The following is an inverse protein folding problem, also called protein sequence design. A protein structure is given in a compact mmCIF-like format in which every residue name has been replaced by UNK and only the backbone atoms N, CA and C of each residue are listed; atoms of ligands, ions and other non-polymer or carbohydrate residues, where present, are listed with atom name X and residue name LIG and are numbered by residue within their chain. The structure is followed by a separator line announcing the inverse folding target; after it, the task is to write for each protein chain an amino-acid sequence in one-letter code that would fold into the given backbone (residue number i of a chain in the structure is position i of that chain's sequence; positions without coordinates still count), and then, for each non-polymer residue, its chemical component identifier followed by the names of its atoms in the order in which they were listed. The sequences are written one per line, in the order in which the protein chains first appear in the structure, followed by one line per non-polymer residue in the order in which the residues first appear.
data_IF_619751716506
#
_entry.id   IF_619751716506
#
_cell.length_a   1.000
_cell.length_b   1.000
_cell.length_c   1.000
_cell.angle_alpha   90.00
_cell.angle_beta   90.00
_cell.angle_gamma   90.00
#
_symmetry.space_group_name_H-M   'P 1'
#
loop_
_entity.id
_entity.type
_entity.pdbx_description
1 polymer ?
#
# COMPACT_ATOMS: atom_id res chain seq x y z
N UNK A 1 9.73 -17.38 -6.76
CA UNK A 1 8.90 -16.83 -6.76
C UNK A 1 8.26 -15.60 -6.33
N UNK A 2 6.99 -14.88 -7.15
CA UNK A 2 6.18 -13.86 -6.41
C UNK A 2 4.64 -14.17 -6.31
N UNK A 3 4.56 -13.69 -5.05
CA UNK A 3 2.78 -13.91 -4.96
C UNK A 3 2.24 -13.13 -4.25
N UNK A 4 1.03 -12.67 -4.93
CA UNK A 4 0.57 -11.41 -4.62
C UNK A 4 -1.01 -11.34 -3.77
N UNK A 5 -0.99 -10.70 -3.13
CA UNK A 5 -2.07 -10.59 -2.54
C UNK A 5 -2.75 -9.15 -2.09
N UNK A 6 -4.12 -9.22 -1.80
CA UNK A 6 -4.33 -7.74 -1.10
C UNK A 6 -4.51 -7.60 0.08
N UNK A 7 -5.12 -6.51 0.80
CA UNK A 7 -5.35 -6.23 1.92
C UNK A 7 -5.32 -6.92 3.27
N UNK A 8 -4.69 -6.80 4.39
CA UNK A 8 -4.36 -7.63 5.37
C UNK A 8 -5.13 -7.12 6.77
N UNK A 9 -5.26 -5.55 6.74
CA UNK A 9 -5.47 -5.36 8.24
C UNK A 9 -4.88 -5.54 9.23
N UNK A 10 -3.58 -6.69 9.38
CA UNK A 10 -3.47 -6.82 10.60
C UNK A 10 -3.56 -8.28 10.33
N UNK A 11 -4.38 -8.78 9.20
CA UNK A 11 -4.57 -10.11 9.61
C UNK A 11 -3.70 -11.13 8.74
N UNK A 12 -3.00 -11.46 9.41
CA UNK A 12 -1.42 -12.62 8.31
C UNK A 12 -2.55 -13.68 8.75
N UNK A 13 -3.48 -14.78 9.09
CA UNK A 13 -3.54 -15.59 8.99
C UNK A 13 -3.44 -16.59 7.16
N UNK A 14 -3.51 -15.66 6.75
CA UNK A 14 -3.36 -16.58 5.28
C UNK A 14 -2.11 -17.08 4.83
N UNK A 15 -0.83 -16.35 5.94
CA UNK A 15 0.06 -16.64 6.07
C UNK A 15 0.88 -17.92 6.33
N UNK A 16 -0.65 -18.63 7.69
CA UNK A 16 -0.10 -19.51 8.22
C UNK A 16 0.35 -20.88 7.10
N UNK A 17 1.05 -21.82 7.79
CA UNK A 17 1.48 -23.20 6.98
C UNK A 17 0.24 -23.60 6.45
N UNK A 18 -1.00 -23.68 7.47
CA UNK A 18 -1.77 -24.40 6.85
C UNK A 18 -2.82 -23.95 5.26
N UNK A 19 -2.51 -22.57 5.29
CA UNK A 19 -3.26 -21.63 4.32
C UNK A 19 -2.35 -20.77 3.56
N UNK A 20 -0.84 -21.00 3.31
CA UNK A 20 0.13 -20.86 2.50
C UNK A 20 1.01 -22.06 2.31
N UNK A 21 0.84 -23.49 2.10
CA UNK A 21 1.63 -24.55 2.31
C UNK A 21 3.15 -24.63 1.20
N UNK A 22 2.52 -23.70 0.29
CA UNK A 22 4.03 -23.69 -0.97
C UNK A 22 4.68 -22.55 0.18
N UNK A 23 4.71 -22.26 0.81
CA UNK A 23 5.69 -21.38 2.07
C UNK A 23 6.84 -22.11 2.01
N UNK A 24 6.69 -23.29 2.36
CA UNK A 24 7.72 -24.36 2.69
C UNK A 24 8.93 -24.65 2.14
N UNK A 25 8.57 -24.68 1.01
CA UNK A 25 9.64 -24.45 -0.25
C UNK A 25 10.36 -22.88 -0.78
N UNK A 26 9.18 -21.88 -0.07
CA UNK A 26 10.30 -20.81 -0.12
C UNK A 26 11.67 -20.74 0.44
N UNK A 27 12.00 -19.16 0.06
CA UNK A 27 13.26 -19.12 0.33
C UNK A 27 13.15 -17.66 1.02
N UNK A 28 14.31 -16.66 1.23
CA UNK A 28 14.12 -15.04 1.67
C UNK A 28 14.30 -14.15 0.14
N UNK A 29 14.61 -15.27 -0.57
CA UNK A 29 14.88 -15.15 -2.16
C UNK A 29 13.27 -14.79 -2.84
N UNK A 30 12.65 -15.67 -2.25
CA UNK A 30 10.68 -15.39 -2.89
C UNK A 30 9.72 -14.28 -2.33
N UNK A 31 8.97 -13.78 -2.74
CA UNK A 31 8.18 -12.65 -2.87
C UNK A 31 7.08 -12.92 -2.36
N UNK A 32 6.11 -11.77 -0.90
CA UNK A 32 5.09 -11.91 -1.08
C UNK A 32 4.43 -10.70 -1.13
N UNK A 33 3.70 -9.76 -2.27
CA UNK A 33 3.80 -8.57 -2.10
C UNK A 33 2.06 -8.47 -1.65
N UNK A 34 2.10 -7.37 -0.59
CA UNK A 34 0.94 -7.25 -0.44
C UNK A 34 0.04 -5.90 -0.84
N UNK A 35 -0.93 -5.99 -1.57
CA UNK A 35 -1.25 -4.63 -2.63
C UNK A 35 -1.94 -3.77 -1.73
N UNK A 36 -1.37 -3.45 -0.42
CA UNK A 36 -2.13 -1.87 0.41
C UNK A 36 -3.02 -2.62 1.60
N UNK A 37 -3.15 -1.61 2.20
CA UNK A 37 -3.48 -2.12 3.86
C UNK A 37 -3.32 -3.06 4.08
N UNK A 38 -2.01 -2.50 4.69
CA UNK A 38 -1.30 -3.87 5.32
C UNK A 38 -1.52 -3.70 6.69
N UNK A 39 -2.00 -2.48 7.01
CA UNK A 39 -2.16 -2.41 8.65
C UNK A 39 -1.66 -2.67 10.42
N UNK A 40 -0.17 -3.35 9.43
CA UNK A 40 0.81 -3.96 10.20
C UNK A 40 1.28 -2.90 11.13
N UNK A 41 1.45 -1.32 10.57
CA UNK A 41 2.21 0.00 11.38
C UNK A 41 0.90 0.65 11.32
N UNK A 42 0.08 0.22 12.52
CA UNK A 42 -1.20 0.66 12.42
C UNK A 42 -1.17 1.81 14.07
N UNK A 43 -0.62 0.88 15.01
CA UNK A 43 -1.05 1.47 16.35
C UNK A 43 -0.15 3.12 16.37
N UNK A 44 -0.91 3.74 17.39
CA UNK A 44 -1.11 5.43 17.51
C UNK A 44 0.33 5.51 18.08
N UNK A 45 1.08 4.91 19.31
CA UNK A 45 2.27 5.12 19.59
C UNK A 45 2.93 3.89 19.17
N UNK A 46 4.15 3.69 20.11
CA UNK A 46 5.13 2.35 19.89
C UNK A 46 4.04 1.49 19.40
N UNK A 47 5.03 0.55 19.25
CA UNK A 47 4.70 -0.59 18.29
C UNK A 47 3.78 -1.61 19.56
N UNK A 48 2.88 -1.71 19.30
CA UNK A 48 1.86 -2.63 20.75
C UNK A 48 3.08 -4.11 20.39
N UNK A 49 3.00 -4.60 22.00
CA UNK A 49 3.24 -6.24 21.91
C UNK A 49 2.58 -7.15 20.97
N UNK A 50 1.75 -7.34 20.97
CA UNK A 50 0.55 -8.23 19.43
C UNK A 50 1.32 -7.44 17.88
N UNK A 51 1.39 -6.38 18.28
CA UNK A 51 1.95 -6.27 16.72
C UNK A 51 3.17 -6.24 16.22
N UNK A 52 4.20 -5.59 17.44
CA UNK A 52 5.30 -6.33 17.26
C UNK A 52 5.80 -7.98 17.44
N UNK A 53 4.97 -8.59 17.72
CA UNK A 53 4.82 -9.84 17.91
C UNK A 53 4.48 -10.70 16.35
N UNK A 54 3.54 -9.93 15.55
CA UNK A 54 2.82 -9.93 14.33
C UNK A 54 3.85 -9.55 13.53
N UNK A 55 4.58 -8.37 13.59
CA UNK A 55 5.36 -8.12 12.54
C UNK A 55 6.78 -9.02 12.74
N UNK A 56 7.32 -9.67 13.75
CA UNK A 56 8.18 -10.49 13.62
C UNK A 56 7.87 -11.79 13.29
N UNK A 57 7.00 -12.53 13.39
CA UNK A 57 7.31 -13.65 13.02
C UNK A 57 6.39 -13.41 11.24
N UNK A 58 6.42 -12.60 10.51
CA UNK A 58 6.41 -12.57 9.59
C UNK A 58 7.69 -12.46 9.16
N UNK A 59 8.48 -11.33 9.22
CA UNK A 59 9.88 -11.42 9.47
C UNK A 59 10.78 -12.84 9.96
N UNK A 60 9.92 -13.73 10.42
CA UNK A 60 10.40 -15.08 10.42
C UNK A 60 9.83 -15.80 9.37
N UNK A 61 8.65 -15.89 8.20
CA UNK A 61 8.86 -16.49 7.20
C UNK A 61 9.48 -17.00 6.29
N UNK A 62 9.63 -18.26 5.25
CA UNK A 62 10.96 -18.49 4.73
C UNK A 62 10.88 -17.44 3.73
N UNK A 63 9.63 -16.07 3.10
CA UNK A 63 9.69 -15.60 2.31
C UNK A 63 10.28 -14.09 2.78
N UNK A 64 10.13 -13.26 2.04
CA UNK A 64 9.97 -11.56 2.13
C UNK A 64 8.93 -11.39 2.02
N UNK A 65 8.85 -10.40 3.16
CA UNK A 65 7.00 -9.49 2.42
C UNK A 65 7.23 -7.85 2.13
N UNK A 66 7.12 -8.00 1.11
CA UNK A 66 6.87 -6.71 0.46
C UNK A 66 5.15 -6.13 1.06
N UNK A 67 5.25 -4.87 1.21
CA UNK A 67 3.63 -4.12 0.77
C UNK A 67 3.57 -2.69 0.14
N UNK A 68 2.80 -2.46 -0.48
CA UNK A 68 2.57 -0.78 -0.40
C UNK A 68 1.38 -0.72 0.40
N UNK A 69 1.36 0.66 0.24
CA UNK A 69 0.55 1.55 1.06
C UNK A 69 -0.80 1.57 0.92
N UNK A 70 -1.73 1.78 1.59
CA UNK A 70 -3.48 1.65 1.29
C UNK A 70 -3.64 3.02 2.15
N UNK A 71 -5.33 3.34 2.54
CA UNK A 71 -5.65 4.22 3.03
C UNK A 71 -5.25 3.96 4.84
N UNK A 72 -5.46 2.56 5.45
CA UNK A 72 -5.04 1.85 6.15
C UNK A 72 -4.01 1.94 7.04
N UNK A 73 -3.24 2.86 6.65
CA UNK A 73 -1.31 2.94 7.35
C UNK A 73 -1.31 3.93 8.11
N UNK A 74 -1.17 4.18 9.40
CA UNK A 74 0.18 4.88 10.54
C UNK A 74 0.85 5.80 9.22
N UNK A 75 0.55 6.98 8.79
CA UNK A 75 1.63 7.03 7.86
C UNK A 75 2.40 7.97 8.86
N UNK A 76 2.09 8.62 9.51
CA UNK A 76 2.88 9.36 10.76
C UNK A 76 4.27 8.12 11.42
N UNK A 77 3.87 7.25 11.68
CA UNK A 77 4.98 6.53 11.88
C UNK A 77 5.43 5.94 10.71
N UNK A 78 5.02 5.26 9.41
CA UNK A 78 5.55 4.74 8.61
C UNK A 78 6.69 5.53 7.97
N UNK A 79 6.70 6.82 7.94
CA UNK A 79 7.78 7.85 7.68
C UNK A 79 8.48 8.02 8.50
N UNK A 80 8.37 7.64 9.87
CA UNK A 80 9.34 8.64 10.72
C UNK A 80 10.10 7.36 11.40
N UNK A 81 9.40 6.48 11.79
CA UNK A 81 9.84 5.23 12.69
C UNK A 81 10.98 4.32 12.13
N UNK A 82 10.97 4.25 11.03
CA UNK A 82 11.81 3.21 9.70
C UNK A 82 12.70 3.89 8.91
N UNK A 83 13.91 2.90 9.27
CA UNK A 83 15.16 3.54 7.68
C UNK A 83 14.68 3.29 6.69
N UNK A 84 15.16 4.51 6.13
CA UNK A 84 14.35 4.26 4.53
C UNK A 84 15.67 3.34 3.69
N UNK A 85 15.89 2.61 3.38
CA UNK A 85 17.14 1.63 2.52
C UNK A 85 16.45 1.66 0.90
N UNK A 86 18.06 1.30 0.52
CA UNK A 86 18.22 0.83 -0.95
C UNK A 86 17.91 -0.27 -1.30
N UNK A 87 17.28 -0.47 -1.94
CA UNK A 87 16.91 -2.07 -2.45
C UNK A 87 16.41 -2.26 -3.60
N UNK A 88 17.04 -3.41 -4.46
CA UNK A 88 16.45 -3.55 -5.75
C UNK A 88 16.18 -2.61 -6.72
N UNK A 89 17.09 -1.77 -6.37
CA UNK A 89 17.06 -0.21 -7.01
C UNK A 89 15.63 0.75 -7.12
N UNK A 90 15.18 0.53 -6.07
CA UNK A 90 13.88 1.28 -5.33
C UNK A 90 14.61 1.70 -3.98
N UNK A 91 13.73 2.47 -3.24
CA UNK A 91 13.86 2.86 -1.71
C UNK A 91 12.51 2.48 -1.17
N UNK A 92 12.87 1.59 0.01
CA UNK A 92 12.12 0.61 1.04
C UNK A 92 11.99 1.25 2.23
N UNK A 93 10.65 1.46 3.55
CA UNK A 93 11.08 1.86 4.50
C UNK A 93 11.56 0.52 5.31
N UNK A 94 12.63 0.04 6.00
CA UNK A 94 12.86 -1.38 6.60
C UNK A 94 12.03 -1.38 7.85
N UNK A 95 10.77 -2.12 7.60
CA UNK A 95 10.21 -1.89 8.97
C UNK A 95 10.73 -3.64 10.07
N UNK A 96 11.24 -4.48 8.80
CA UNK A 96 11.66 -5.80 9.79
C UNK A 96 12.40 -5.87 8.48
N UNK A 97 14.27 -6.82 8.89
CA UNK A 97 15.03 -7.11 8.09
C UNK A 97 14.06 -7.75 6.12
N UNK A 98 12.91 -8.84 6.63
CA UNK A 98 12.34 -8.94 5.57
C UNK A 98 10.80 -8.65 5.41
N UNK A 99 10.44 -7.83 6.18
CA UNK A 99 8.87 -6.86 5.76
C UNK A 99 9.74 -5.66 5.60
N UNK A 100 9.22 -4.85 4.31
CA UNK A 100 9.84 -4.16 3.30
C UNK A 100 8.23 -3.11 2.48
N UNK A 101 8.19 -2.08 3.32
CA UNK A 101 7.47 -0.74 2.41
C UNK A 101 7.97 -0.58 1.06
N UNK A 102 7.43 -0.67 0.09
CA UNK A 102 7.91 -0.11 -0.86
C UNK A 102 7.27 1.11 -1.33
N UNK A 103 8.38 2.08 -1.47
CA UNK A 103 8.25 3.65 -1.52
C UNK A 103 7.52 3.58 -2.88
N UNK A 104 6.72 5.05 -2.77
CA UNK A 104 5.44 5.53 -4.10
C UNK A 104 6.81 5.68 -4.97
N UNK A 105 6.43 5.46 -6.43
CA UNK A 105 7.20 6.29 -7.40
C UNK A 105 8.38 5.47 -7.96
N UNK A 106 8.75 4.19 -6.56
CA UNK A 106 10.10 3.24 -7.23
C UNK A 106 9.58 2.51 -8.46
N UNK A 107 10.94 1.92 -8.61
CA UNK A 107 11.49 1.14 -9.42
C UNK A 107 12.38 -0.31 -9.02
N UNK A 108 11.75 -1.58 -8.64
CA UNK A 108 12.33 -2.28 -8.45
C UNK A 108 12.55 -3.91 -9.14
N UNK A 109 13.68 -4.00 -9.30
CA UNK A 109 14.32 -5.02 -10.02
C UNK A 109 13.90 -6.44 -9.25
N UNK A 110 12.89 -7.49 -9.84
CA UNK A 110 12.39 -8.45 -8.84
C UNK A 110 12.47 -9.70 -10.02
N UNK A 111 13.74 -10.94 -9.97
CA UNK A 111 13.59 -11.97 -10.79
C UNK A 111 13.28 -11.41 -12.00
N UNK A 112 14.40 -10.53 -12.13
CA UNK A 112 14.20 -10.29 -14.06
C UNK A 112 13.57 -9.37 -14.37
N UNK A 113 11.94 -8.86 -13.27
CA UNK A 113 11.55 -8.15 -14.18
C UNK A 113 11.23 -6.39 -13.24
N UNK A 114 10.95 -5.55 -14.15
CA UNK A 114 10.64 -4.30 -13.71
C UNK A 114 8.95 -4.16 -12.43
N UNK A 115 8.94 -3.43 -11.80
CA UNK A 115 8.21 -3.80 -11.10
C UNK A 115 8.11 -1.89 -10.57
N UNK A 116 6.95 -1.19 -11.04
CA UNK A 116 6.72 0.11 -10.62
C UNK A 116 5.62 0.43 -9.54
N UNK A 117 5.86 0.68 -8.63
CA UNK A 117 4.89 0.73 -7.46
C UNK A 117 4.30 2.32 -6.96
N UNK A 118 3.68 2.06 -6.73
CA UNK A 118 2.59 3.48 -5.98
C UNK A 118 1.38 2.90 -5.43
N UNK A 119 1.46 3.04 -4.09
CA UNK A 119 0.57 3.09 -2.98
C UNK A 119 -0.70 3.80 -2.85
N UNK A 120 -1.22 4.01 -1.83
CA UNK A 120 -2.13 5.05 -1.50
C UNK A 120 -3.44 4.56 -1.84
N UNK A 121 -4.24 5.01 -1.02
CA UNK A 121 -6.03 5.45 -1.64
C UNK A 121 -6.39 6.26 -0.94
N UNK A 122 -7.74 7.03 -1.58
CA UNK A 122 -8.60 7.92 -0.72
C UNK A 122 -9.32 7.07 0.27
N UNK A 123 -9.94 7.58 1.48
CA UNK A 123 -10.63 7.16 2.58
C UNK A 123 -11.51 7.49 2.06
N UNK A 124 -13.03 6.46 2.12
CA UNK A 124 -14.52 6.40 1.65
C UNK A 124 -15.39 6.85 2.89
N UNK A 125 -14.99 6.47 4.02
CA UNK A 125 -15.61 6.65 4.99
C UNK A 125 -15.38 7.73 6.26
N UNK A 126 -15.47 8.77 5.39
CA UNK A 126 -15.78 10.42 5.94
C UNK A 126 -16.46 11.17 5.36
N UNK A 127 -17.82 10.66 4.82
CA UNK A 127 -18.65 11.80 4.35
C UNK A 127 -19.35 12.89 5.40
N UNK A 128 -19.01 11.82 6.51
CA UNK A 128 -19.74 12.87 8.19
C UNK A 128 -17.99 13.71 8.40
N UNK A 129 -17.14 13.59 7.98
CA UNK A 129 -16.13 14.65 7.90
C UNK A 129 -14.74 13.96 8.57
N UNK A 130 -13.54 14.84 8.82
CA UNK A 130 -12.14 14.63 9.54
C UNK A 130 -12.25 15.22 10.65
N UNK A 131 -12.65 14.67 11.72
CA UNK A 131 -11.98 15.78 12.82
C UNK A 131 -10.92 15.86 13.44
N UNK A 132 -10.65 16.27 14.28
CA UNK A 132 -9.38 16.64 15.20
C UNK A 132 -9.87 15.80 16.65
N UNK A 133 -8.46 15.02 17.15
CA UNK A 133 -8.43 14.76 18.66
C UNK A 133 -9.48 15.94 19.95
N UNK A 134 -9.10 17.36 19.50
CA UNK A 134 -8.91 17.99 20.82
C UNK A 134 -10.90 17.82 21.03
N UNK A 135 -11.21 17.59 19.66
CA UNK A 135 -12.94 17.95 19.92
C UNK A 135 -14.06 16.50 20.77
N UNK A 136 -13.57 15.82 21.62
CA UNK A 136 -13.68 14.93 22.26
C UNK A 136 -15.28 14.70 22.29
N UNK A 137 -16.07 15.82 22.37
CA UNK A 137 -17.77 15.73 22.70
C UNK A 137 -17.98 15.53 20.93
N UNK A 138 -17.96 15.76 20.48
CA UNK A 138 -18.26 15.76 18.70
C UNK A 138 -17.44 14.50 18.34
N UNK A 139 -16.53 14.08 18.65
CA UNK A 139 -16.09 12.38 18.56
C UNK A 139 -17.29 11.26 19.00
N UNK A 140 -17.97 11.44 20.58
CA UNK A 140 -18.31 11.00 20.70
C UNK A 140 -20.08 10.76 20.53
N UNK A 141 -20.24 11.66 20.31
CA UNK A 141 -21.63 12.24 19.67
C UNK A 141 -21.79 11.55 17.94
N UNK A 142 -20.32 11.61 17.19
CA UNK A 142 -20.59 10.88 15.82
C UNK A 142 -20.71 9.54 16.26
N UNK A 143 -19.50 9.02 17.21
CA UNK A 143 -19.52 7.39 17.53
C UNK A 143 -20.93 7.20 17.95
N UNK A 144 -21.51 7.89 19.07
CA UNK A 144 -23.00 7.12 19.31
C UNK A 144 -24.21 7.37 18.17
N UNK A 145 -24.07 8.41 17.02
CA UNK A 145 -24.90 8.09 15.83
C UNK A 145 -24.75 7.27 14.86
N UNK A 146 -23.68 6.59 14.88
CA UNK A 146 -22.74 5.72 13.55
C UNK A 146 -22.28 6.55 12.37
N UNK A 147 -21.98 7.82 12.44
CA UNK A 147 -21.57 8.81 11.62
C UNK A 147 -20.35 8.21 11.08
N UNK A 148 -19.73 8.36 9.68
CA UNK A 148 -18.67 7.88 8.59
C UNK A 148 -17.78 8.95 8.69
N UNK A 149 -17.12 9.14 9.88
CA UNK A 149 -15.86 9.98 10.33
C UNK A 149 -14.41 9.44 10.76
N UNK A 150 -13.81 9.81 10.59
CA UNK A 150 -12.24 9.71 11.05
C UNK A 150 -11.73 10.89 11.55
N UNK A 151 -10.47 10.62 12.16
CA UNK A 151 -9.80 11.12 13.52
C UNK A 151 -8.15 11.44 12.75
N UNK A 152 -7.85 12.97 12.41
CA UNK A 152 -6.87 13.70 12.39
C UNK A 152 -5.48 12.78 12.62
N UNK A 153 -4.57 12.18 12.01
CA UNK A 153 -3.10 12.18 12.45
C UNK A 153 -3.48 10.41 13.64
N UNK A 154 -4.92 9.85 13.74
CA UNK A 154 -5.26 8.74 14.28
C UNK A 154 -5.60 7.67 13.19
N UNK A 155 -6.64 8.10 12.39
CA UNK A 155 -7.15 6.99 11.75
C UNK A 155 -7.14 7.68 10.22
N UNK A 156 -6.76 8.89 9.60
CA UNK A 156 -7.24 9.57 8.74
C UNK A 156 -5.49 10.07 8.73
N UNK A 157 -4.78 10.51 7.69
CA UNK A 157 -3.82 11.02 7.11
C UNK A 157 -3.78 11.47 5.88
N UNK A 158 -3.37 13.09 5.93
CA UNK A 158 -3.15 13.30 4.69
C UNK A 158 -2.29 13.05 3.38
N UNK A 159 -1.51 12.09 3.92
CA UNK A 159 -0.42 10.89 3.08
C UNK A 159 -0.95 9.62 2.71
N UNK A 160 -2.44 9.56 2.93
CA UNK A 160 -2.80 8.62 1.94
C UNK A 160 -3.34 8.97 0.83
N UNK A 161 -3.26 9.98 0.07
CA UNK A 161 -3.00 10.60 -1.53
C UNK A 161 -1.04 11.65 -1.16
N UNK A 162 -0.80 10.85 -2.68
CA UNK A 162 0.62 10.90 -2.31
C UNK A 162 0.59 12.82 -3.04
N UNK A 163 2.07 13.02 -2.57
CA UNK A 163 2.49 14.61 -2.83
C UNK A 163 2.90 14.81 -3.70
N UNK A 164 3.11 15.91 -4.63
CA UNK A 164 3.89 16.65 -6.07
C UNK A 164 4.76 15.42 -5.82
N UNK A 165 6.12 15.67 -4.76
CA UNK A 165 7.39 14.98 -4.82
C UNK A 165 7.15 13.88 -5.80
N UNK A 166 6.33 12.43 -4.33
CA UNK A 166 6.26 11.27 -4.83
C UNK A 166 5.47 11.37 -6.03
N UNK A 167 4.56 12.22 -6.79
CA UNK A 167 4.58 11.72 -8.20
C UNK A 167 5.56 12.25 -9.20
N UNK A 168 6.34 13.14 -8.83
CA UNK A 168 7.15 13.64 -9.50
C UNK A 168 8.35 12.30 -9.72
N UNK A 169 8.43 12.08 -8.39
CA UNK A 169 9.72 11.01 -8.54
C UNK A 169 9.23 9.71 -9.13
N UNK A 170 7.82 9.26 -9.31
CA UNK A 170 7.64 8.23 -9.85
C UNK A 170 7.93 7.96 -11.54
N UNK A 171 7.45 9.90 -12.27
CA UNK A 171 7.39 10.63 -13.41
C UNK A 171 8.87 9.93 -13.69
N UNK A 172 9.83 10.55 -12.97
CA UNK A 172 11.63 10.76 -12.95
C UNK A 172 11.93 9.08 -13.13
N UNK A 173 11.49 8.52 -12.63
CA UNK A 173 12.03 7.00 -12.39
C UNK A 173 11.11 6.09 -14.06
N UNK A 174 10.17 6.66 -14.32
CA UNK A 174 9.21 5.68 -15.22
C UNK A 174 10.58 6.52 -16.43
N UNK A 175 10.61 7.86 -16.78
CA UNK A 175 11.67 8.39 -17.45
C UNK A 175 12.78 7.67 -17.87
N UNK A 176 13.73 6.68 -16.50
CA UNK A 176 14.71 6.57 -16.81
C UNK A 176 14.51 5.43 -17.25
N UNK A 177 13.34 4.36 -16.84
CA UNK A 177 13.36 3.42 -18.03
C UNK A 177 12.62 3.07 -19.30
N UNK A 178 12.55 4.42 -19.89
CA UNK A 178 11.97 4.98 -21.24
C UNK A 178 10.48 3.92 -20.93
N UNK A 179 9.66 4.46 -19.51
CA UNK A 179 8.39 4.05 -19.23
C UNK A 179 7.90 2.31 -19.58
N UNK A 180 9.21 1.62 -19.62
CA UNK A 180 9.04 -0.11 -19.35
C UNK A 180 9.71 -0.25 -18.20
N UNK A 181 8.16 -1.04 -18.11
CA UNK A 181 7.61 -1.86 -16.56
C UNK A 181 7.59 -3.11 -17.18
N UNK A 182 7.80 -4.26 -16.74
CA UNK A 182 6.78 -5.36 -16.35
C UNK A 182 5.39 -5.21 -15.54
N UNK A 183 5.73 -4.47 -14.84
CA UNK A 183 4.09 -4.53 -13.52
C UNK A 183 4.19 -3.53 -12.83
N UNK A 184 2.92 -2.97 -12.65
CA UNK A 184 2.25 -2.15 -11.78
C UNK A 184 1.70 -2.52 -10.54
N UNK A 185 2.42 -2.07 -9.76
CA UNK A 185 1.63 -2.29 -8.04
C UNK A 185 1.25 -1.20 -7.60
N UNK A 186 -0.02 -1.28 -7.46
CA UNK A 186 -1.05 -0.13 -6.67
C UNK A 186 -2.20 -0.90 -5.45
N UNK A 187 -2.47 0.20 -4.85
CA UNK A 187 -3.58 -0.38 -3.99
C UNK A 187 -4.97 0.27 -4.58
N UNK A 188 -5.32 1.42 -5.16
CA UNK A 188 -5.97 1.70 -5.78
C UNK A 188 -6.21 1.74 -7.31
N UNK A 189 -7.65 2.03 -8.03
CA UNK A 189 -7.33 1.58 -9.54
C UNK A 189 -7.42 2.47 -9.89
N UNK A 190 -7.29 2.87 -11.73
CA UNK A 190 -7.23 4.05 -12.59
C UNK A 190 -8.63 4.44 -12.16
N UNK A 191 -8.96 5.90 -12.57
CA UNK A 191 -10.13 6.48 -12.57
C UNK A 191 -11.04 5.41 -13.37
N UNK A 192 -10.63 5.01 -14.96
CA UNK A 192 -11.05 4.45 -15.68
C UNK A 192 -12.31 3.02 -14.81
N UNK A 193 -11.24 2.65 -14.20
CA UNK A 193 -11.72 1.64 -14.04
C UNK A 193 -12.80 1.44 -12.35
N UNK A 194 -12.43 2.35 -11.86
CA UNK A 194 -13.09 2.70 -10.49
C UNK A 194 -14.19 3.45 -10.93
N UNK A 195 -14.26 3.97 -12.11
CA UNK A 195 -15.83 4.26 -12.47
C UNK A 195 -16.19 3.48 -13.01
N UNK A 196 -16.39 2.36 -13.51
CA UNK A 196 -16.80 1.10 -14.09
C UNK A 196 -17.29 0.15 -13.05
N UNK A 197 -16.17 -0.04 -11.90
CA UNK A 197 -17.03 -1.13 -10.88
C UNK A 197 -17.61 -0.71 -9.59
N UNK A 198 -17.57 0.89 -10.07
CA UNK A 198 -18.10 1.31 -8.71
C UNK A 198 -19.57 1.94 -9.29
N UNK A 199 -19.93 2.09 -10.36
CA UNK A 199 -21.26 1.95 -10.85
C UNK A 199 -21.15 3.67 -11.04
N UNK A 200 -20.39 4.57 -11.05
CA UNK A 200 -20.22 6.28 -10.63
C UNK A 200 -20.09 6.69 -9.48
N UNK A 201 -19.90 6.19 -8.08
CA UNK A 201 -20.19 5.96 -6.90
C UNK A 201 -18.68 6.80 -6.27
N UNK A 202 -17.98 6.48 -6.39
CA UNK A 202 -16.59 7.03 -6.93
C UNK A 202 -16.10 8.01 -7.51
N UNK A 203 -15.98 9.10 -6.80
CA UNK A 203 -15.49 10.17 -7.62
C UNK A 203 -13.42 10.12 -7.99
N UNK A 204 -13.25 10.79 -8.89
CA UNK A 204 -11.52 10.83 -8.67
C UNK A 204 -11.32 11.65 -8.28
N UNK A 205 -10.11 11.31 -7.84
CA UNK A 205 -8.54 12.10 -7.16
C UNK A 205 -7.46 12.47 -8.02
N UNK A 206 -6.61 12.65 -7.12
CA UNK A 206 -5.19 12.87 -7.88
C UNK A 206 -4.28 12.09 -7.64
N UNK A 207 -4.49 10.87 -7.12
CA UNK A 207 -4.05 8.96 -7.55
C UNK A 207 -4.45 8.63 -8.49
N UNK A 208 -5.73 8.21 -8.37
CA UNK A 208 -6.49 7.70 -9.74
C UNK A 208 -6.25 8.25 -11.01
N UNK A 209 -6.41 9.65 -11.41
CA UNK A 209 -6.30 10.62 -12.55
C UNK A 209 -4.39 10.34 -12.75
N UNK A 210 -3.27 10.37 -11.62
CA UNK A 210 -2.05 10.31 -12.32
C UNK A 210 -1.90 9.24 -12.55
N UNK A 211 -2.37 7.34 -12.06
CA UNK A 211 -2.46 6.54 -12.61
C UNK A 211 -3.08 6.03 -13.82
N UNK A 212 -4.27 6.89 -14.01
CA UNK A 212 -4.85 7.02 -15.66
C UNK A 212 -4.02 7.48 -16.79
N UNK A 213 -3.07 8.70 -16.41
CA UNK A 213 -2.38 9.90 -17.13
C UNK A 213 -1.25 8.74 -17.46
N UNK A 214 -0.55 8.07 -16.64
CA UNK A 214 0.52 7.09 -17.25
C UNK A 214 0.49 5.89 -17.23
N UNK A 215 -0.27 5.06 -16.95
CA UNK A 215 -0.85 3.57 -17.43
C UNK A 215 -0.82 4.08 -19.15
N UNK A 216 -1.47 5.03 -19.45
CA UNK A 216 -1.60 5.35 -21.15
C UNK A 216 0.06 5.59 -21.43
N UNK A 217 1.23 5.76 -21.08
CA UNK A 217 2.19 6.00 -21.41
C UNK A 217 3.51 5.06 -21.22
N UNK A 218 3.07 4.03 -20.00
CA UNK A 218 3.54 2.40 -19.94
C UNK A 218 3.59 1.70 -21.33
N UNK A 219 4.68 1.55 -21.50
CA UNK A 219 4.74 0.48 -22.52
C UNK A 219 5.64 -0.95 -21.90
N UNK A 220 4.18 -1.99 -22.14
CA UNK A 220 4.61 -2.86 -21.36
C UNK A 220 5.30 -4.24 -22.48
N UNK A 221 6.48 -4.59 -21.67
CA UNK A 221 7.18 -5.68 -23.21
C UNK A 221 6.35 -6.60 -22.75
N UNK A 222 5.09 -7.12 -22.76
CA UNK A 222 4.26 -8.56 -22.43
C UNK A 222 3.01 -8.08 -23.86
N UNK A 223 2.95 -7.14 -23.89
CA UNK A 223 1.70 -6.62 -24.36
C UNK A 223 0.05 -6.74 -23.87
N UNK A 224 0.46 -6.89 -22.47
CA UNK A 224 -0.43 -7.36 -21.28
C UNK A 224 -0.31 -6.30 -19.96
N UNK A 225 -1.28 -5.64 -19.79
CA UNK A 225 -1.41 -4.46 -18.49
C UNK A 225 -1.77 -5.65 -17.63
N UNK A 226 -0.73 -6.00 -17.01
CA UNK A 226 -1.16 -6.04 -15.72
C UNK A 226 -0.95 -5.21 -14.63
N UNK A 227 -2.07 -4.84 -14.57
CA UNK A 227 -2.19 -3.95 -13.31
C UNK A 227 -2.76 -4.29 -12.15
N UNK A 228 -1.88 -5.08 -10.84
CA UNK A 228 -2.46 -5.95 -10.13
C UNK A 228 -2.64 -5.27 -9.07
N UNK A 229 -3.79 -5.39 -8.81
CA UNK A 229 -5.15 -4.80 -7.83
C UNK A 229 -5.73 -5.48 -7.69
N UNK A 230 -5.79 -5.75 -5.64
CA UNK A 230 -6.71 -6.48 -5.14
C UNK A 230 -8.01 -5.95 -4.95
N UNK A 231 -9.10 -6.03 -5.65
CA UNK A 231 -10.23 -4.90 -5.40
C UNK A 231 -10.90 -6.06 -4.32
N UNK A 232 -10.67 -5.27 -3.03
CA UNK A 232 -11.65 -5.96 -1.96
C UNK A 232 -13.31 -5.19 -2.40
N UNK A 233 -14.03 -6.39 -2.60
CA UNK A 233 -15.62 -6.31 -2.54
C UNK A 233 -16.47 -5.62 -1.37
#
# INVERSE_FOLDING_TARGET
MIYITGDTHSDFTRFTEEQFQIQSEMTKNDYVIICGDFGGVWTFEEESSRKKEALDRLNNKNFTTLFVDGNHENYTRLYNDYPVEEWHGGKVHKIRDYVLHLMRGEIFGIDGKKFFVFGGAKSHDIQDGILNLDVEEKIYEYRKRGAYFRIRDFSWWNLELPTNEEMTNGIKNLEKVNYKVDYIITHCCLTSIQAMLGGGRYKKDILTDYLQKYQKNVNLRSGILDIIMVINK
#
